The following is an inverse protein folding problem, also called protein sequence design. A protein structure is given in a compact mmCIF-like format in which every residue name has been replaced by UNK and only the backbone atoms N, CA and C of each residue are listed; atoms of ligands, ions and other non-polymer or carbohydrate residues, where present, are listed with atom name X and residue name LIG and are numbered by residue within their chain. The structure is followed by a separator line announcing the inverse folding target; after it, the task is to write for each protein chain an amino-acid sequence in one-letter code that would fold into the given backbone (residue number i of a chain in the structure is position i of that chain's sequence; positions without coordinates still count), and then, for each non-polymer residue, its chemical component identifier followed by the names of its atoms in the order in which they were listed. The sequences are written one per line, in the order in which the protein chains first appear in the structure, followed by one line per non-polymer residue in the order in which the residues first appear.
data_IF_148127733784
#
_entry.id   IF_148127733784
#
_cell.length_a   1.000
_cell.length_b   1.000
_cell.length_c   1.000
_cell.angle_alpha   90.00
_cell.angle_beta   90.00
_cell.angle_gamma   90.00
#
_symmetry.space_group_name_H-M   'P 1'
#
loop_
_entity.id
_entity.type
_entity.pdbx_description
1 polymer ?
#
# COMPACT_ATOMS: atom_id res chain seq x y z
N UNK A 1 -35.07 74.78 48.65
CA UNK A 1 -34.28 73.82 49.26
C UNK A 1 -32.64 73.91 48.34
N UNK A 2 -31.75 74.55 48.88
CA UNK A 2 -30.68 74.54 48.03
C UNK A 2 -29.87 73.75 47.82
N UNK A 3 -29.63 73.12 47.24
CA UNK A 3 -28.44 71.51 46.61
C UNK A 3 -27.51 72.14 47.06
N UNK A 4 -26.48 71.63 47.85
CA UNK A 4 -25.46 72.35 48.37
C UNK A 4 -24.25 71.48 47.51
N UNK A 5 -23.83 72.37 46.95
CA UNK A 5 -21.93 71.98 45.93
C UNK A 5 -21.74 71.16 47.10
N UNK A 6 -21.64 70.09 46.86
CA UNK A 6 -20.38 69.41 48.19
C UNK A 6 -19.24 69.27 46.96
N UNK A 7 -18.46 70.17 47.42
CA UNK A 7 -16.78 70.11 46.75
C UNK A 7 -16.31 68.72 47.25
N UNK A 8 -15.73 67.91 45.87
CA UNK A 8 -14.75 67.32 46.47
C UNK A 8 -13.56 67.42 46.60
N UNK A 9 -12.81 67.21 47.87
CA UNK A 9 -11.40 67.11 48.15
C UNK A 9 -10.52 67.13 46.95
N UNK A 10 -9.35 67.75 46.83
CA UNK A 10 -8.60 68.02 45.58
C UNK A 10 -7.70 67.28 45.73
N UNK A 11 -7.11 66.50 46.90
CA UNK A 11 -6.09 65.70 46.79
C UNK A 11 -6.89 63.74 46.18
N UNK A 12 -8.23 64.09 46.04
CA UNK A 12 -8.59 62.69 45.80
C UNK A 12 -9.43 62.87 44.28
N UNK A 13 -9.20 64.19 43.99
CA UNK A 13 -10.64 64.41 42.55
C UNK A 13 -9.77 63.76 41.51
N UNK A 14 -8.03 63.77 41.47
CA UNK A 14 -7.80 62.93 39.93
C UNK A 14 -8.12 61.23 40.03
N UNK A 15 -7.84 60.52 41.84
CA UNK A 15 -8.27 59.13 41.59
C UNK A 15 -9.73 58.94 41.29
N UNK A 16 -11.03 59.88 41.83
CA UNK A 16 -12.43 60.10 41.68
C UNK A 16 -12.66 60.13 40.31
N UNK A 17 -11.88 60.73 39.21
CA UNK A 17 -11.78 61.21 38.22
C UNK A 17 -11.17 59.91 36.90
N UNK A 18 -10.35 59.22 37.44
CA UNK A 18 -10.05 57.90 36.95
C UNK A 18 -11.03 56.85 36.91
N UNK A 19 -11.14 56.22 37.98
CA UNK A 19 -12.16 55.56 38.81
C UNK A 19 -13.69 55.50 37.77
N UNK A 20 -14.39 57.12 37.74
CA UNK A 20 -15.21 57.40 36.96
C UNK A 20 -15.28 57.07 35.97
N UNK A 21 -14.53 57.64 35.15
CA UNK A 21 -13.80 57.73 33.56
C UNK A 21 -13.64 56.35 33.21
N UNK A 22 -13.38 55.08 34.25
CA UNK A 22 -12.91 53.96 34.22
C UNK A 22 -14.07 52.88 34.16
N UNK A 23 -15.20 53.68 35.28
CA UNK A 23 -16.86 53.08 35.41
C UNK A 23 -17.43 53.49 34.30
N UNK A 24 -17.40 54.53 33.32
CA UNK A 24 -18.12 55.11 32.30
C UNK A 24 -17.79 54.79 31.16
N UNK A 25 -16.40 53.64 30.96
CA UNK A 25 -16.06 53.55 29.70
C UNK A 25 -16.33 52.40 29.76
N UNK A 26 -16.49 51.50 30.92
CA UNK A 26 -17.18 50.16 31.59
C UNK A 26 -18.57 49.98 30.95
N UNK A 27 -19.24 51.32 30.90
CA UNK A 27 -20.91 51.44 30.59
C UNK A 27 -20.79 51.33 29.28
N UNK A 28 -20.36 52.73 28.80
CA UNK A 28 -20.25 52.97 27.26
C UNK A 28 -19.73 52.49 25.75
N UNK A 29 -19.13 51.69 26.66
CA UNK A 29 -18.20 50.66 25.60
C UNK A 29 -16.85 51.65 24.79
N UNK A 30 -16.78 52.56 24.59
CA UNK A 30 -15.83 53.83 24.39
C UNK A 30 -15.73 55.22 24.66
N UNK A 31 -14.56 55.57 24.56
CA UNK A 31 -14.66 57.68 25.13
C UNK A 31 -15.02 58.10 23.51
N UNK A 32 -15.48 58.62 23.59
CA UNK A 32 -15.52 60.03 22.39
C UNK A 32 -14.14 61.25 22.18
N UNK A 33 -13.62 61.63 20.85
CA UNK A 33 -13.05 62.08 20.66
C UNK A 33 -12.99 63.17 21.51
N UNK A 34 -14.04 64.11 21.63
CA UNK A 34 -14.16 65.39 22.03
C UNK A 34 -13.92 65.18 24.09
N UNK A 35 -14.36 63.88 24.59
CA UNK A 35 -14.43 63.81 26.05
C UNK A 35 -12.57 63.85 25.87
N UNK A 36 -11.82 62.90 25.34
CA UNK A 36 -10.63 62.74 25.37
C UNK A 36 -9.93 64.18 25.49
N UNK A 37 -10.36 64.92 24.62
CA UNK A 37 -9.54 66.13 24.29
C UNK A 37 -9.91 67.23 25.85
N UNK A 38 -11.13 66.83 26.05
CA UNK A 38 -11.28 67.51 27.22
C UNK A 38 -10.53 67.11 28.76
N UNK A 39 -10.33 65.83 28.66
CA UNK A 39 -9.73 65.41 30.05
C UNK A 39 -8.50 65.75 30.06
N UNK A 40 -7.65 65.77 28.15
CA UNK A 40 -6.30 66.42 28.19
C UNK A 40 -6.40 67.54 28.33
N UNK A 41 -7.25 68.28 28.26
CA UNK A 41 -6.73 70.01 28.86
C UNK A 41 -7.10 70.32 30.25
N UNK A 42 -7.55 69.12 31.24
CA UNK A 42 -7.33 69.39 32.33
C UNK A 42 -5.24 69.06 33.11
N UNK A 43 -4.87 68.22 32.44
CA UNK A 43 -3.47 67.91 32.78
C UNK A 43 -2.42 68.85 31.86
N UNK A 44 -2.91 69.92 30.94
CA UNK A 44 -2.36 71.03 30.08
C UNK A 44 -1.72 70.27 28.74
N UNK A 45 -2.10 68.92 28.42
CA UNK A 45 -2.40 68.39 27.24
C UNK A 45 -2.73 69.17 26.27
N UNK A 46 -1.80 69.36 24.97
CA UNK A 46 -2.25 70.28 23.87
C UNK A 46 -3.15 69.34 23.05
N UNK A 47 -4.18 69.43 22.34
CA UNK A 47 -5.32 68.74 21.96
C UNK A 47 -4.94 68.09 20.44
N UNK A 48 -3.51 68.46 20.14
CA UNK A 48 -3.21 68.00 18.49
C UNK A 48 -2.24 66.65 19.50
N UNK A 49 -1.54 66.38 20.40
CA UNK A 49 -1.12 65.22 20.42
C UNK A 49 -1.94 64.38 21.10
N UNK A 50 -2.99 64.90 21.17
CA UNK A 50 -4.41 63.63 21.81
C UNK A 50 -5.04 63.00 20.65
N UNK A 51 -5.11 63.67 19.05
CA UNK A 51 -5.85 63.95 18.15
C UNK A 51 -4.94 62.69 17.42
N UNK A 52 -3.05 63.10 17.54
CA UNK A 52 -2.28 62.47 16.90
C UNK A 52 -2.24 60.68 17.77
N UNK A 53 -2.73 60.93 18.85
CA UNK A 53 -2.52 59.56 19.75
C UNK A 53 -3.16 58.61 19.47
N UNK A 54 -5.13 59.25 18.95
CA UNK A 54 -5.89 58.35 18.72
C UNK A 54 -5.50 57.97 17.71
N UNK A 55 -5.01 58.84 16.44
CA UNK A 55 -4.90 58.30 14.91
C UNK A 55 -3.58 57.15 14.96
N UNK A 56 -2.80 57.46 15.77
CA UNK A 56 -1.48 56.04 15.57
C UNK A 56 -2.31 54.58 16.48
N UNK A 57 -3.00 54.96 17.73
CA UNK A 57 -3.75 54.03 18.16
C UNK A 57 -4.52 53.35 16.88
N UNK A 58 -5.53 53.62 15.95
CA UNK A 58 -6.33 53.51 15.47
C UNK A 58 -5.57 52.50 13.95
N UNK A 59 -4.18 53.13 13.94
CA UNK A 59 -3.60 52.83 12.75
C UNK A 59 -2.50 51.30 13.36
N UNK A 60 -2.52 51.46 14.42
CA UNK A 60 -1.92 50.26 14.67
C UNK A 60 -2.78 49.12 15.04
N UNK A 61 -4.29 49.64 15.82
CA UNK A 61 -5.22 48.33 15.64
C UNK A 61 -5.69 48.21 14.44
N UNK A 62 -5.72 48.70 13.51
CA UNK A 62 -5.92 48.63 12.12
C UNK A 62 -4.49 47.29 11.54
N UNK A 63 -3.45 47.87 11.81
CA UNK A 63 -2.54 47.14 11.28
C UNK A 63 -2.28 45.70 11.83
N UNK A 64 -2.30 45.69 13.46
CA UNK A 64 -2.66 44.45 14.04
C UNK A 64 -3.92 43.64 13.55
N UNK A 65 -5.33 44.20 13.34
CA UNK A 65 -6.57 43.17 12.89
C UNK A 65 -5.71 42.80 11.80
N UNK A 66 -5.29 43.56 10.96
CA UNK A 66 -4.55 43.40 9.42
C UNK A 66 -3.80 42.17 9.17
N UNK A 67 -2.86 42.49 10.32
CA UNK A 67 -1.77 41.34 10.49
C UNK A 67 -2.43 40.18 11.03
N UNK A 68 -3.14 40.05 12.13
CA UNK A 68 -3.92 39.08 12.36
C UNK A 68 -4.86 38.06 11.58
N UNK A 69 -5.57 39.11 10.83
CA UNK A 69 -6.64 38.35 9.76
C UNK A 69 -5.75 37.73 8.72
N UNK A 70 -4.53 38.29 8.21
CA UNK A 70 -3.49 37.73 7.31
C UNK A 70 -2.98 36.53 7.75
N UNK A 71 -2.34 36.43 9.32
CA UNK A 71 -2.03 35.30 9.55
C UNK A 71 -3.46 34.11 9.87
N UNK A 72 -4.28 33.76 9.84
CA UNK A 72 -5.53 33.09 10.13
C UNK A 72 -5.80 33.05 8.78
N UNK A 73 -5.50 33.47 8.05
CA UNK A 73 -5.65 33.38 6.16
C UNK A 73 -4.81 32.51 6.22
N UNK A 74 -3.58 32.48 6.22
CA UNK A 74 -1.90 31.74 6.37
C UNK A 74 -2.51 30.51 6.65
N UNK A 75 -2.65 30.55 8.10
CA UNK A 75 -3.32 28.95 8.68
C UNK A 75 -4.01 28.32 7.75
N UNK A 76 -5.39 29.12 7.60
CA UNK A 76 -6.18 28.25 6.97
C UNK A 76 -5.99 27.52 5.81
N UNK A 77 -5.22 28.44 4.63
CA UNK A 77 -4.45 27.86 3.58
C UNK A 77 -3.56 26.77 3.89
N UNK A 78 -2.71 26.27 4.92
CA UNK A 78 -1.77 25.38 5.31
C UNK A 78 -2.50 24.24 5.84
N UNK A 79 -3.98 24.60 6.33
CA UNK A 79 -4.60 23.09 6.84
C UNK A 79 -5.59 22.95 5.63
N UNK A 80 -6.12 23.77 4.79
CA UNK A 80 -6.30 23.18 3.39
C UNK A 80 -5.33 22.34 2.56
N UNK A 81 -4.24 23.07 2.01
CA UNK A 81 -3.30 22.45 1.57
C UNK A 81 -2.36 21.05 2.03
N UNK A 82 -2.75 20.99 3.63
CA UNK A 82 -2.29 19.80 4.27
C UNK A 82 -2.98 18.49 4.30
N UNK A 83 -4.75 19.12 4.53
CA UNK A 83 -5.78 18.29 3.94
C UNK A 83 -5.90 17.63 2.46
N UNK A 84 -5.30 18.14 1.76
CA UNK A 84 -5.41 18.25 -0.06
C UNK A 84 -4.67 17.29 -0.29
N UNK A 85 -3.06 17.45 0.15
CA UNK A 85 -2.21 16.60 0.38
C UNK A 85 -1.91 15.31 0.90
N UNK A 86 -2.99 15.08 2.25
CA UNK A 86 -3.47 13.61 2.77
C UNK A 86 -4.47 12.95 1.76
N UNK A 87 -5.19 13.62 1.36
CA UNK A 87 -6.51 13.44 0.66
C UNK A 87 -5.99 12.39 -0.36
N UNK A 88 -5.03 12.92 -1.53
CA UNK A 88 -4.33 12.90 -2.78
C UNK A 88 -3.26 11.45 -2.71
N UNK A 89 -3.11 11.23 -1.07
CA UNK A 89 -1.76 10.50 -0.36
C UNK A 89 -2.72 9.44 -0.11
N UNK A 90 -3.65 9.60 -0.03
CA UNK A 90 -4.89 8.00 0.59
C UNK A 90 -5.57 7.88 -0.73
N UNK A 91 -6.08 8.34 -1.74
CA UNK A 91 -6.53 7.94 -3.14
C UNK A 91 -5.29 7.32 -3.57
N UNK A 92 -4.11 8.07 -3.87
CA UNK A 92 -3.12 7.04 -4.30
C UNK A 92 -2.69 5.66 -3.71
N UNK A 93 -3.18 5.64 -2.55
CA UNK A 93 -2.38 4.52 -1.29
C UNK A 93 -3.41 3.53 -1.63
N UNK A 94 -4.64 3.63 -1.88
CA UNK A 94 -5.84 2.65 -2.05
C UNK A 94 -5.84 2.22 -3.70
N UNK A 95 -5.61 3.06 -4.41
CA UNK A 95 -5.61 2.54 -5.86
C UNK A 95 -4.28 1.51 -6.10
N UNK A 96 -2.93 2.07 -5.32
CA UNK A 96 -1.99 1.27 -5.67
C UNK A 96 -1.99 -0.37 -4.86
N UNK A 97 -2.76 -0.14 -3.59
CA UNK A 97 -2.88 -1.49 -2.81
C UNK A 97 -3.85 -2.33 -3.86
N UNK A 98 -5.20 -1.64 -4.06
CA UNK A 98 -6.11 -2.63 -5.27
C UNK A 98 -5.10 -3.19 -6.13
N UNK A 99 -4.39 -2.42 -7.29
CA UNK A 99 -3.57 -2.75 -8.31
C UNK A 99 -1.82 -3.72 -8.12
N UNK A 100 -1.92 -4.15 -6.44
CA UNK A 100 -1.14 -4.85 -6.26
C UNK A 100 -1.45 -6.23 -6.18
N UNK A 101 -2.79 -6.25 -5.33
CA UNK A 101 -3.72 -7.23 -4.54
C UNK A 101 -3.88 -7.98 -6.17
N UNK A 102 -4.81 -7.23 -7.42
CA UNK A 102 -4.89 -7.77 -8.69
C UNK A 102 -3.95 -8.04 -9.60
N UNK A 103 -2.60 -7.54 -8.88
CA UNK A 103 -1.22 -8.67 -9.53
C UNK A 103 -1.28 -9.40 -8.67
N UNK A 104 -0.95 -9.96 -7.51
CA UNK A 104 -0.70 -10.79 -6.86
C UNK A 104 -1.65 -12.01 -7.11
N UNK A 105 -3.02 -11.84 -7.23
CA UNK A 105 -4.66 -13.01 -7.91
C UNK A 105 -3.76 -13.34 -9.11
N UNK A 106 -3.47 -12.59 -9.85
CA UNK A 106 -2.77 -12.49 -11.14
C UNK A 106 -2.11 -13.97 -11.26
N UNK A 107 -0.86 -13.82 -10.14
CA UNK A 107 0.07 -14.90 -10.31
C UNK A 107 -0.48 -15.85 -9.11
N UNK A 108 -1.37 -16.30 -8.74
CA UNK A 108 -2.02 -17.20 -7.80
C UNK A 108 -2.73 -18.20 -8.68
N UNK A 109 -3.52 -17.21 -10.21
CA UNK A 109 -4.17 -18.20 -11.12
C UNK A 109 -3.43 -18.76 -11.94
N UNK A 110 -2.11 -18.11 -12.46
CA UNK A 110 -1.21 -18.89 -12.66
C UNK A 110 -0.52 -19.84 -12.29
N UNK A 111 -0.57 -19.81 -10.92
CA UNK A 111 0.26 -20.70 -10.17
C UNK A 111 -0.88 -22.27 -10.27
N UNK A 112 -2.25 -21.74 -10.02
CA UNK A 112 -3.31 -22.87 -10.19
C UNK A 112 -3.15 -23.70 -11.31
N UNK A 113 -2.80 -22.90 -12.90
CA UNK A 113 -2.89 -23.43 -13.82
C UNK A 113 -1.58 -24.39 -14.42
N UNK A 114 -0.60 -23.97 -13.20
CA UNK A 114 0.68 -24.79 -13.80
C UNK A 114 0.32 -26.57 -12.46
N UNK A 115 -0.44 -25.84 -11.41
CA UNK A 115 -0.58 -27.29 -10.71
C UNK A 115 -1.49 -27.99 -11.10
N UNK A 116 -2.76 -27.23 -12.10
CA UNK A 116 -3.51 -28.75 -12.79
C UNK A 116 -2.15 -29.41 -13.71
N UNK A 117 -1.60 -28.64 -14.61
CA UNK A 117 -1.18 -29.61 -15.47
C UNK A 117 -0.27 -30.53 -14.60
N UNK A 118 0.37 -29.77 -13.69
CA UNK A 118 1.41 -31.07 -12.59
C UNK A 118 0.22 -32.60 -12.04
N UNK A 119 -0.59 -31.98 -11.89
CA UNK A 119 -1.55 -33.22 -11.21
C UNK A 119 -1.85 -33.82 -12.44
N UNK A 120 -2.16 -33.25 -13.50
CA UNK A 120 -2.95 -34.21 -14.48
C UNK A 120 -1.24 -34.92 -15.05
N UNK A 121 -0.24 -35.10 -15.11
CA UNK A 121 0.78 -35.63 -15.09
C UNK A 121 0.73 -36.68 -14.37
N UNK A 122 0.61 -36.46 -12.95
CA UNK A 122 0.55 -37.37 -11.43
C UNK A 122 -0.92 -38.32 -12.10
N UNK A 123 -1.92 -37.89 -12.42
CA UNK A 123 -2.94 -38.58 -12.72
C UNK A 123 -2.91 -39.75 -14.16
N UNK A 124 -1.70 -39.50 -15.01
CA UNK A 124 -1.45 -40.27 -16.51
C UNK A 124 -0.67 -41.97 -15.60
N UNK A 125 -0.07 -41.69 -14.75
CA UNK A 125 0.95 -42.67 -13.56
C UNK A 125 0.02 -44.51 -13.54
N UNK A 126 -0.94 -44.16 -13.35
CA UNK A 126 -1.75 -45.06 -13.26
C UNK A 126 -1.95 -46.23 -14.50
N UNK A 127 -2.01 -45.10 -15.31
CA UNK A 127 -1.88 -45.67 -16.88
C UNK A 127 -0.86 -46.19 -17.19
N UNK A 128 0.57 -45.39 -17.18
CA UNK A 128 1.99 -45.77 -16.86
C UNK A 128 2.15 -47.34 -16.34
N UNK A 129 1.49 -47.63 -15.13
CA UNK A 129 1.47 -48.77 -14.51
C UNK A 129 0.91 -49.91 -15.24
N UNK A 130 -0.24 -49.67 -15.94
CA UNK A 130 -0.95 -50.59 -16.68
C UNK A 130 -0.44 -50.89 -17.73
N UNK A 131 0.12 -49.94 -18.66
CA UNK A 131 1.13 -50.22 -19.64
C UNK A 131 2.27 -51.24 -19.37
N UNK A 132 2.97 -50.78 -18.29
CA UNK A 132 4.44 -51.59 -17.88
C UNK A 132 3.93 -52.98 -17.66
N UNK A 133 2.26 -53.01 -16.54
CA UNK A 133 2.35 -54.47 -16.29
C UNK A 133 1.69 -55.33 -17.39
N UNK A 134 1.02 -54.89 -18.74
CA UNK A 134 0.68 -55.21 -19.47
C UNK A 134 2.17 -55.76 -20.20
N UNK A 135 3.08 -55.31 -20.86
CA UNK A 135 3.99 -55.50 -21.46
C UNK A 135 5.59 -56.14 -20.70
N UNK A 136 5.48 -55.23 -19.49
CA UNK A 136 6.68 -55.76 -18.51
C UNK A 136 6.68 -55.67 -16.97
N UNK A 137 6.64 -57.05 -17.66
CA UNK A 137 5.63 -57.98 -16.03
C UNK A 137 6.98 -58.56 -14.80
N UNK A 138 7.40 -58.22 -15.77
CA UNK A 138 9.27 -58.83 -14.70
C UNK A 138 9.65 -57.09 -14.14
N UNK A 139 9.29 -56.11 -14.85
CA UNK A 139 9.59 -54.75 -14.36
C UNK A 139 8.87 -54.06 -13.17
N UNK A 140 9.19 -54.72 -11.61
CA UNK A 140 7.82 -54.32 -10.39
C UNK A 140 8.95 -53.17 -10.19
N UNK A 141 10.42 -52.78 -9.99
CA UNK A 141 11.06 -51.94 -9.34
C UNK A 141 10.50 -50.69 -10.38
N UNK A 142 9.77 -50.77 -11.96
CA UNK A 142 9.29 -49.68 -12.55
C UNK A 142 8.02 -49.53 -11.94
N UNK A 143 7.12 -50.41 -11.86
CA UNK A 143 5.45 -50.16 -10.90
C UNK A 143 5.93 -49.57 -9.99
N UNK A 144 6.72 -49.87 -9.19
CA UNK A 144 6.58 -49.53 -7.59
C UNK A 144 7.20 -48.15 -7.99
N UNK A 145 8.26 -47.91 -8.63
CA UNK A 145 8.80 -46.10 -8.69
C UNK A 145 7.88 -45.50 -9.15
N UNK A 146 6.87 -45.60 -10.28
CA UNK A 146 5.77 -44.73 -10.36
C UNK A 146 4.75 -45.06 -9.09
N UNK A 147 4.21 -46.23 -8.86
CA UNK A 147 3.01 -45.83 -7.53
C UNK A 147 3.49 -44.91 -6.68
N UNK A 148 4.99 -44.87 -6.56
CA UNK A 148 5.35 -43.92 -5.12
C UNK A 148 5.71 -42.83 -5.58
N UNK A 149 6.15 -42.61 -6.79
CA UNK A 149 6.32 -41.39 -7.43
C UNK A 149 4.64 -40.80 -7.27
N UNK A 150 3.73 -41.15 -7.39
CA UNK A 150 2.46 -40.44 -7.53
C UNK A 150 2.25 -40.04 -6.56
N UNK A 151 1.94 -41.32 -5.11
CA UNK A 151 1.56 -41.56 -3.37
C UNK A 151 2.25 -39.87 -3.42
N UNK A 152 3.85 -39.76 -3.56
CA UNK A 152 4.22 -38.78 -3.29
C UNK A 152 4.21 -37.53 -3.53
N UNK A 153 3.70 -37.45 -4.88
CA UNK A 153 2.84 -35.95 -5.32
C UNK A 153 1.71 -35.85 -4.74
N UNK A 154 0.35 -37.01 -4.11
CA UNK A 154 -0.60 -36.75 -3.78
C UNK A 154 -0.06 -36.73 -2.48
N UNK A 155 0.57 -36.56 -1.51
CA UNK A 155 0.89 -36.73 -0.34
C UNK A 155 1.08 -35.13 0.06
N UNK A 156 1.87 -34.39 -1.02
CA UNK A 156 2.48 -33.06 -0.94
C UNK A 156 0.95 -32.08 -0.61
N UNK A 157 1.30 -31.05 0.67
CA UNK A 157 0.33 -30.17 0.99
C UNK A 157 0.46 -28.81 0.79
N UNK A 158 1.72 -28.61 0.38
CA UNK A 158 2.18 -27.41 0.08
C UNK A 158 3.08 -27.15 -1.36
N UNK A 159 2.71 -25.69 -1.75
CA UNK A 159 3.08 -25.55 -3.70
C UNK A 159 5.04 -26.37 -3.14
N UNK A 160 5.50 -25.75 -2.33
CA UNK A 160 7.07 -26.30 -2.08
C UNK A 160 7.31 -27.75 -2.56
N UNK A 161 6.47 -28.28 -1.28
CA UNK A 161 5.92 -30.16 -1.68
C UNK A 161 5.68 -30.20 -2.50
N UNK A 162 4.68 -30.40 -3.06
CA UNK A 162 4.26 -30.42 -4.91
C UNK A 162 5.50 -30.42 -5.99
N UNK A 163 6.33 -28.92 -5.76
CA UNK A 163 7.08 -29.11 -6.63
C UNK A 163 7.91 -29.93 -6.47
N UNK A 164 8.59 -29.83 -5.58
CA UNK A 164 9.92 -31.60 -4.92
C UNK A 164 8.88 -32.70 -5.46
N UNK A 165 7.71 -33.20 -5.12
CA UNK A 165 7.24 -34.38 -5.60
C UNK A 165 7.18 -34.13 -6.82
N UNK A 166 7.17 -33.21 -7.62
CA UNK A 166 6.83 -33.41 -9.24
C UNK A 166 8.38 -33.81 -9.72
N UNK A 167 9.35 -33.68 -9.19
CA UNK A 167 10.62 -34.09 -9.53
C UNK A 167 10.58 -35.72 -9.63
N UNK A 168 10.27 -36.12 -8.77
CA UNK A 168 10.25 -37.61 -8.15
C UNK A 168 8.90 -38.27 -9.67
N UNK A 169 7.93 -37.71 -10.13
CA UNK A 169 7.35 -37.91 -11.03
C UNK A 169 7.40 -38.23 -12.38
N UNK A 170 8.61 -37.01 -12.07
CA UNK A 170 9.16 -36.78 -13.46
C UNK A 170 10.52 -38.02 -13.61
N UNK A 171 10.74 -37.89 -12.76
CA UNK A 171 12.31 -39.18 -12.45
C UNK A 171 11.42 -40.61 -13.07
N UNK A 172 10.63 -40.71 -12.57
CA UNK A 172 9.80 -42.31 -12.87
C UNK A 172 9.10 -42.26 -14.30
N UNK A 173 9.05 -41.07 -15.13
CA UNK A 173 7.99 -40.88 -16.03
C UNK A 173 9.69 -41.14 -17.38
N UNK A 174 10.80 -40.71 -16.84
CA UNK A 174 11.53 -41.05 -18.02
C UNK A 174 12.63 -42.20 -17.64
N UNK A 175 12.30 -43.02 -16.47
CA UNK A 175 12.82 -44.31 -15.95
C UNK A 175 12.14 -45.06 -17.22
N UNK A 176 10.76 -44.91 -16.92
CA UNK A 176 10.08 -45.50 -17.84
C UNK A 176 10.32 -45.26 -19.62
N UNK A 177 10.34 -44.10 -19.66
CA UNK A 177 10.77 -43.97 -21.18
C UNK A 177 12.08 -44.49 -21.82
N UNK A 178 13.02 -44.80 -20.85
CA UNK A 178 14.46 -45.42 -20.88
C UNK A 178 14.20 -46.77 -21.12
N UNK A 179 12.97 -47.11 -20.62
CA UNK A 179 13.11 -48.80 -20.46
C UNK A 179 11.84 -49.17 -21.99
N UNK A 180 11.24 -47.96 -22.07
CA UNK A 180 10.43 -48.33 -23.71
C UNK A 180 10.65 -48.82 -24.88
N UNK A 181 12.61 -47.64 -24.53
CA UNK A 181 13.44 -47.55 -25.64
C UNK A 181 13.75 -48.81 -25.94
N UNK A 182 14.10 -49.59 -24.53
CA UNK A 182 15.05 -51.11 -25.22
C UNK A 182 13.88 -52.08 -25.63
N UNK A 183 12.58 -51.86 -25.76
CA UNK A 183 11.56 -52.74 -25.47
C UNK A 183 10.33 -52.65 -26.95
N UNK A 184 10.89 -53.00 -28.05
CA UNK A 184 10.00 -52.66 -29.08
C UNK A 184 8.73 -53.14 -29.28
N UNK A 185 8.45 -53.90 -28.47
CA UNK A 185 6.90 -54.25 -28.53
C UNK A 185 5.83 -53.41 -27.57
N UNK A 186 6.70 -53.27 -26.65
CA UNK A 186 5.91 -51.83 -25.89
C UNK A 186 6.23 -50.28 -27.02
N UNK A 187 7.33 -50.29 -27.81
CA UNK A 187 6.90 -49.19 -28.49
C UNK A 187 5.68 -49.08 -29.62
N UNK A 188 5.58 -50.26 -30.50
CA UNK A 188 4.49 -50.52 -30.88
C UNK A 188 3.21 -50.63 -30.76
N UNK A 189 2.83 -51.06 -29.05
CA UNK A 189 1.61 -50.46 -28.37
C UNK A 189 0.61 -49.63 -28.48
N UNK A 190 -0.24 -49.47 -29.56
CA UNK A 190 -1.18 -48.26 -29.58
C UNK A 190 -1.42 -47.27 -28.01
N UNK A 191 -1.67 -48.40 -26.99
CA UNK A 191 -1.75 -47.46 -25.34
C UNK A 191 -0.96 -46.55 -25.71
N UNK A 192 1.00 -47.23 -25.19
CA UNK A 192 2.11 -46.51 -25.54
C UNK A 192 1.91 -45.41 -26.36
N UNK A 193 1.80 -45.10 -27.63
CA UNK A 193 1.76 -44.45 -28.06
C UNK A 193 0.76 -43.32 -27.50
N UNK A 194 -0.36 -43.46 -27.47
CA UNK A 194 -1.46 -42.56 -27.39
C UNK A 194 -1.01 -41.92 -25.53
N UNK A 195 -0.44 -42.81 -24.50
CA UNK A 195 0.29 -42.09 -23.28
C UNK A 195 1.16 -41.03 -23.72
N UNK A 196 1.94 -41.25 -24.79
CA UNK A 196 3.15 -40.61 -24.93
C UNK A 196 2.75 -39.32 -25.75
N UNK A 197 1.42 -39.56 -26.65
CA UNK A 197 0.59 -37.80 -26.91
C UNK A 197 0.49 -37.10 -25.30
N UNK A 198 -0.10 -38.07 -24.46
CA UNK A 198 -0.47 -37.08 -23.61
C UNK A 198 0.15 -36.56 -22.88
N UNK A 199 1.15 -37.22 -22.32
CA UNK A 199 2.30 -37.19 -21.65
C UNK A 199 3.25 -35.74 -22.47
N UNK A 200 3.64 -35.66 -23.51
CA UNK A 200 4.00 -34.55 -24.38
C UNK A 200 2.86 -33.38 -24.13
N UNK A 201 1.47 -33.89 -24.52
CA UNK A 201 0.98 -32.56 -24.77
C UNK A 201 0.75 -31.87 -23.56
N UNK A 202 0.59 -32.76 -22.18
CA UNK A 202 0.66 -32.21 -20.50
C UNK A 202 2.10 -31.47 -20.71
N UNK A 203 3.03 -31.84 -21.07
CA UNK A 203 4.15 -31.16 -21.00
C UNK A 203 4.98 -29.79 -21.51
N UNK A 204 4.30 -29.88 -22.92
CA UNK A 204 3.97 -28.90 -23.96
C UNK A 204 3.18 -27.48 -22.85
N UNK A 205 1.98 -28.06 -22.99
CA UNK A 205 0.70 -26.79 -21.52
C UNK A 205 1.56 -26.60 -20.45
N UNK A 206 2.58 -27.24 -19.67
CA UNK A 206 2.85 -26.88 -18.51
C UNK A 206 4.10 -26.00 -18.81
N UNK A 207 5.06 -26.32 -20.06
CA UNK A 207 6.05 -25.19 -20.30
C UNK A 207 4.98 -23.82 -20.67
N UNK A 208 4.29 -23.93 -21.44
CA UNK A 208 3.64 -22.41 -21.38
C UNK A 208 3.01 -21.93 -19.93
N UNK A 209 2.23 -22.56 -18.97
CA UNK A 209 2.17 -22.38 -17.95
C UNK A 209 3.13 -21.72 -17.36
N UNK A 210 4.33 -22.41 -17.03
CA UNK A 210 5.17 -21.91 -16.38
C UNK A 210 5.90 -20.71 -16.57
N UNK A 211 5.75 -20.01 -18.28
CA UNK A 211 6.07 -19.11 -19.07
C UNK A 211 5.10 -17.91 -18.13
N UNK A 212 4.42 -18.17 -18.35
CA UNK A 212 3.07 -17.58 -17.94
C UNK A 212 3.50 -16.99 -16.68
N UNK A 213 2.91 -17.83 -15.37
CA UNK A 213 3.64 -17.73 -14.16
C UNK A 213 4.73 -16.88 -13.47
N UNK A 214 6.12 -17.44 -14.43
CA UNK A 214 7.10 -16.81 -14.33
C UNK A 214 6.74 -15.30 -15.10
N UNK A 215 5.67 -14.56 -16.24
CA UNK A 215 5.94 -13.50 -16.38
C UNK A 215 4.95 -12.59 -15.67
N UNK A 216 3.85 -13.03 -14.84
CA UNK A 216 3.03 -12.65 -14.03
C UNK A 216 3.95 -12.60 -12.43
N UNK A 217 4.46 -13.38 -12.39
CA UNK A 217 5.33 -13.31 -11.19
C UNK A 217 6.64 -11.91 -11.63
N UNK A 218 7.19 -11.71 -12.61
CA UNK A 218 7.68 -10.59 -13.05
C UNK A 218 7.15 -9.49 -12.87
N UNK A 219 6.21 -9.08 -13.16
CA UNK A 219 5.63 -8.19 -13.39
C UNK A 219 4.99 -7.58 -11.91
N UNK A 220 4.64 -8.85 -10.82
CA UNK A 220 3.96 -8.59 -9.94
C UNK A 220 5.58 -8.07 -9.00
N UNK A 221 6.54 -8.31 -9.06
CA UNK A 221 7.66 -8.56 -8.63
C UNK A 221 8.42 -6.76 -8.88
N UNK A 222 8.28 -6.54 -10.08
CA UNK A 222 8.37 -5.47 -10.26
C UNK A 222 7.60 -3.98 -9.89
N UNK A 223 6.47 -4.58 -9.62
CA UNK A 223 5.44 -3.29 -9.44
C UNK A 223 5.49 -3.39 -7.85
N UNK A 224 6.37 -3.97 -6.82
CA UNK A 224 6.23 -4.20 -5.28
C UNK A 224 7.51 -3.66 -5.48
N UNK A 225 8.44 -3.49 -6.47
CA UNK A 225 9.91 -2.81 -5.94
C UNK A 225 10.02 -1.65 -6.66
N UNK A 226 8.89 -1.26 -7.59
CA UNK A 226 9.19 -0.03 -7.90
C UNK A 226 8.51 1.24 -6.85
N UNK A 227 8.89 1.97 -7.48
CA UNK A 227 8.57 3.71 -6.17
C UNK A 227 7.76 4.21 -7.21
N UNK A 228 6.84 5.13 -6.78
CA UNK A 228 6.25 4.70 -5.27
C UNK A 228 5.63 3.90 -4.83
N UNK A 229 5.02 2.74 -5.47
CA UNK A 229 4.38 1.54 -5.15
C UNK A 229 5.37 1.07 -3.64
N UNK A 230 6.68 0.97 -3.76
CA UNK A 230 7.36 -0.17 -2.71
C UNK A 230 7.17 0.44 -1.62
N UNK A 231 6.69 1.76 -1.05
CA UNK A 231 6.23 2.11 0.18
C UNK A 231 4.62 1.89 0.32
N UNK A 232 3.65 1.48 -0.15
CA UNK A 232 3.01 0.65 -0.02
C UNK A 232 3.02 -1.00 -0.27
N UNK A 233 3.58 -1.20 -0.40
CA UNK A 233 3.97 -2.70 -0.74
C UNK A 233 4.50 -3.14 0.62
N UNK A 234 5.62 -2.46 1.28
CA UNK A 234 6.25 -2.92 2.52
C UNK A 234 5.10 -2.37 4.03
N UNK A 235 4.26 -0.92 3.75
CA UNK A 235 3.31 -0.80 4.57
C UNK A 235 2.44 -2.35 4.63
N UNK A 236 2.06 -2.42 4.15
CA UNK A 236 1.09 -3.89 3.32
C UNK A 236 1.38 -5.23 3.68
N UNK A 237 2.55 -5.12 3.77
CA UNK A 237 3.52 -6.63 3.42
C UNK A 237 3.09 -7.93 2.03
N UNK A 238 3.48 -7.29 1.39
CA UNK A 238 3.25 -7.30 0.11
C UNK A 238 5.02 -7.81 -0.53
N UNK A 239 5.04 -9.11 -0.13
CA UNK A 239 6.53 -10.02 -0.50
C UNK A 239 6.57 -10.68 -1.66
N UNK A 240 8.06 -10.43 -2.08
CA UNK A 240 8.03 -11.13 -3.36
C UNK A 240 7.81 -12.46 -3.81
N UNK A 241 7.70 -12.61 -4.94
CA UNK A 241 7.00 -14.73 -5.15
C UNK A 241 8.31 -14.88 -5.91
N UNK A 242 8.70 -16.04 -5.48
CA UNK A 242 10.17 -16.91 -6.43
C UNK A 242 9.13 -17.69 -7.78
N UNK A 243 10.01 -17.27 -8.91
CA UNK A 243 10.02 -17.67 -10.16
C UNK A 243 10.00 -19.11 -10.15
N UNK A 244 9.25 -19.62 -10.72
CA UNK A 244 9.37 -21.37 -10.98
C UNK A 244 10.54 -21.71 -11.84
N UNK A 245 11.49 -22.44 -11.24
CA UNK A 245 12.82 -22.53 -11.79
C UNK A 245 12.53 -23.94 -12.34
N UNK A 246 13.19 -24.10 -13.25
CA UNK A 246 13.94 -25.41 -14.01
C UNK A 246 15.03 -26.00 -12.73
N UNK A 247 14.99 -27.07 -12.98
CA UNK A 247 15.76 -28.19 -11.62
C UNK A 247 17.07 -27.82 -12.04
N UNK A 248 17.70 -26.99 -13.01
CA UNK A 248 19.19 -27.23 -13.01
C UNK A 248 19.27 -25.65 -13.91
N UNK A 249 19.63 -24.31 -13.17
CA UNK A 249 20.19 -23.13 -13.46
C UNK A 249 20.98 -22.49 -12.83
N UNK A 250 21.95 -22.78 -12.57
CA UNK A 250 22.88 -21.92 -11.67
C UNK A 250 23.11 -20.54 -12.59
N UNK A 251 21.90 -19.58 -12.25
CA UNK A 251 21.68 -18.41 -12.87
C UNK A 251 23.42 -17.53 -13.06
N UNK A 252 23.52 -17.47 -14.41
CA UNK A 252 24.90 -16.53 -14.33
C UNK A 252 24.64 -15.37 -13.63
N UNK A 253 25.74 -15.30 -12.80
CA UNK A 253 25.69 -13.68 -11.73
C UNK A 253 26.20 -13.10 -13.24
N UNK A 254 25.19 -12.16 -13.89
CA UNK A 254 25.48 -10.68 -14.62
C UNK A 254 26.40 -9.93 -13.92
N UNK A 255 27.32 -9.64 -14.59
CA UNK A 255 28.21 -8.42 -13.49
C UNK A 255 27.84 -7.44 -13.53
#
# INVERSE_FOLDING_TARGET
MSNQDKRIPEDIAPEVLELAARNYSNYTQSYSASELVAAGKEVDIPAEFIQQAILDVQTKRKQQQHQQQHLAHLRQKLLIVGAGVVATLGVWSIWTYNSISSSHSRVEAAWAQVENQLQRRADLIPNLVNVTQAYARQEQELVNLLVRSRQSYLQATTPEEKVAATVQVNQAIDRFRNYATVNPQLQSSQLFINLQYELTGTENRLAVERMRYNQAVQAYNQQIQSFPNILVANTFGFEKKAFFQATNTKVPIVP
#
